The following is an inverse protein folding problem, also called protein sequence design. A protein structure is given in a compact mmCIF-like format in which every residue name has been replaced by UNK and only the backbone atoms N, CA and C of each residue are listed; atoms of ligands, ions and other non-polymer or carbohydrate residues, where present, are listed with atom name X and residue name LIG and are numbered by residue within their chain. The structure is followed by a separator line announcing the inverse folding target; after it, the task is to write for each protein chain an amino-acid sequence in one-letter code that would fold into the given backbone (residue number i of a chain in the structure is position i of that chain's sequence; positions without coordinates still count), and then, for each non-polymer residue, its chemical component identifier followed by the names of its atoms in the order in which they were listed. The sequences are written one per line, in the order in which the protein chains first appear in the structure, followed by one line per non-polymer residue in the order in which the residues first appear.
data_IF_176109766564
#
_entry.id   IF_176109766564
#
_cell.length_a   1.000
_cell.length_b   1.000
_cell.length_c   1.000
_cell.angle_alpha   90.00
_cell.angle_beta   90.00
_cell.angle_gamma   90.00
#
_symmetry.space_group_name_H-M   'P 1'
#
loop_
_entity.id
_entity.type
_entity.pdbx_description
1 polymer ?
#
# COMPACT_ATOMS: atom_id res chain seq x y z
N UNK A 1 -12.30 0.42 3.61
CA UNK A 1 -11.18 -0.31 2.78
C UNK A 1 -10.45 0.83 2.27
N UNK A 2 -9.17 0.67 2.39
CA UNK A 2 -7.88 1.78 2.15
C UNK A 2 -6.80 1.11 0.53
N UNK A 3 -6.75 1.49 -0.27
CA UNK A 3 -5.78 1.22 -1.74
C UNK A 3 -4.74 1.82 -1.49
N UNK A 4 -3.90 0.88 -2.13
CA UNK A 4 -2.36 1.56 -2.47
C UNK A 4 -2.17 1.14 -4.12
N UNK A 5 -2.12 2.65 -4.62
CA UNK A 5 -2.69 1.69 -5.91
C UNK A 5 -1.10 1.86 -6.77
N UNK A 6 0.03 2.66 -5.68
CA UNK A 6 0.92 2.53 -6.40
C UNK A 6 1.85 1.05 -6.24
N UNK A 7 1.47 0.44 -5.91
CA UNK A 7 2.27 -1.02 -5.84
C UNK A 7 1.05 -2.16 -6.67
N UNK A 8 0.11 -1.31 -6.97
CA UNK A 8 -0.61 -2.38 -7.92
C UNK A 8 -0.09 -3.43 -8.96
N UNK A 9 1.11 -2.58 -9.45
CA UNK A 9 1.90 -3.54 -10.73
C UNK A 9 2.97 -4.95 -9.98
N UNK A 10 2.76 -4.77 -8.53
CA UNK A 10 3.90 -5.09 -7.86
C UNK A 10 3.42 -6.32 -7.33
N UNK A 11 2.21 -6.32 -6.40
CA UNK A 11 1.01 -7.03 -5.11
C UNK A 11 0.05 -7.30 -6.32
N UNK A 12 -0.68 -8.85 -5.57
CA UNK A 12 -1.75 -9.08 -6.70
C UNK A 12 -3.11 -8.05 -5.56
N UNK A 13 -3.51 -7.60 -3.93
CA UNK A 13 -4.07 -6.80 -3.89
C UNK A 13 -3.56 -6.04 -2.43
N UNK A 14 -2.97 -4.95 -3.33
CA UNK A 14 -2.49 -3.51 -2.25
C UNK A 14 -3.93 -3.18 -1.72
N UNK A 15 -4.23 -3.78 -0.85
CA UNK A 15 -5.44 -2.74 -0.08
C UNK A 15 -5.25 -3.82 0.67
N UNK A 16 -5.76 -3.04 2.39
CA UNK A 16 -6.13 -3.05 3.28
C UNK A 16 -7.67 -2.52 4.06
N UNK A 17 -8.06 -3.68 4.99
CA UNK A 17 -9.32 -2.93 5.72
C UNK A 17 -9.45 -2.72 6.78
N UNK A 18 -9.97 -2.40 7.50
CA UNK A 18 -10.32 -1.87 8.88
C UNK A 18 -12.07 -2.28 9.57
N UNK A 19 -12.27 -2.27 10.83
CA UNK A 19 -13.68 -2.11 11.40
C UNK A 19 -14.48 -0.91 11.32
N UNK A 20 -13.28 0.02 11.68
CA UNK A 20 -13.50 1.95 11.59
C UNK A 20 -12.41 2.31 10.18
N UNK A 21 -13.34 3.39 10.04
CA UNK A 21 -12.10 4.51 8.97
C UNK A 21 -10.93 4.28 9.34
N UNK A 22 -10.68 4.78 11.02
CA UNK A 22 -8.79 5.45 11.48
C UNK A 22 -8.16 4.03 11.72
N UNK A 23 -9.13 2.52 11.68
CA UNK A 23 -8.45 1.42 11.71
C UNK A 23 -7.81 1.01 10.03
N UNK A 24 -8.57 1.25 9.32
CA UNK A 24 -8.30 0.90 7.70
C UNK A 24 -7.25 2.31 7.32
N UNK A 25 -7.02 3.48 7.89
CA UNK A 25 -5.86 4.19 7.31
C UNK A 25 -4.39 3.50 8.20
N UNK A 26 -4.67 2.81 9.29
CA UNK A 26 -3.62 2.80 10.09
C UNK A 26 -3.01 1.28 10.08
N UNK A 27 -3.88 0.66 9.59
CA UNK A 27 -4.05 -0.55 8.22
C UNK A 27 -2.63 -0.58 7.60
N UNK A 28 -3.01 0.40 6.47
CA UNK A 28 -2.89 0.97 5.50
C UNK A 28 -1.77 1.37 5.40
N UNK A 29 -1.01 2.06 6.64
CA UNK A 29 0.52 2.61 6.88
C UNK A 29 1.07 1.84 7.15
N UNK A 30 0.90 0.18 7.84
CA UNK A 30 1.26 -0.20 8.33
C UNK A 30 1.94 -1.48 7.47
N UNK A 31 1.04 -1.37 6.38
CA UNK A 31 1.66 -1.91 5.18
C UNK A 31 2.38 -1.08 4.62
N UNK A 32 1.99 -0.02 4.28
CA UNK A 32 3.43 0.66 3.34
C UNK A 32 4.80 0.43 4.03
N UNK A 33 4.59 0.92 5.32
CA UNK A 33 5.70 0.54 6.12
C UNK A 33 6.93 -0.61 5.91
N UNK A 34 5.78 -1.84 6.06
CA UNK A 34 6.53 -3.05 5.73
C UNK A 34 6.98 -3.24 3.99
N UNK A 35 6.01 -2.83 3.15
CA UNK A 35 6.63 -2.97 1.97
C UNK A 35 7.95 -2.07 1.57
N UNK A 36 7.86 -0.56 1.97
CA UNK A 36 9.33 -0.15 1.81
C UNK A 36 10.86 -0.76 2.45
N UNK A 37 10.04 -1.55 4.12
CA UNK A 37 11.65 -2.09 4.35
C UNK A 37 11.73 -3.22 3.47
N UNK A 38 10.90 -4.03 2.88
CA UNK A 38 10.68 -5.36 2.05
C UNK A 38 11.64 -4.89 0.89
N UNK A 39 11.49 -3.69 -0.12
CA UNK A 39 11.85 -3.19 -0.82
C UNK A 39 13.57 -2.90 -1.23
N UNK A 40 13.49 -2.11 0.06
CA UNK A 40 15.23 -1.83 0.06
C UNK A 40 15.84 -2.71 0.79
N UNK A 41 15.43 -3.97 1.90
CA UNK A 41 15.97 -4.91 1.73
C UNK A 41 16.29 -5.94 0.35
N UNK A 42 15.64 -5.90 -0.52
CA UNK A 42 15.52 -6.61 -1.55
C UNK A 42 16.70 -5.86 -2.83
N UNK A 43 16.61 -4.57 -2.30
CA UNK A 43 17.26 -3.81 -3.43
C UNK A 43 16.47 -3.29 -4.50
N UNK A 44 15.03 -3.98 -4.64
CA UNK A 44 13.85 -3.23 -5.89
C UNK A 44 13.56 -1.50 -5.47
N UNK A 45 13.40 -1.19 -6.71
CA UNK A 45 13.27 0.16 -6.65
C UNK A 45 11.17 0.39 -6.34
N UNK A 46 11.31 1.35 -5.19
CA UNK A 46 10.00 1.88 -4.89
C UNK A 46 9.33 2.45 -5.72
N UNK A 47 8.32 2.17 -5.86
CA UNK A 47 6.94 2.98 -6.58
C UNK A 47 7.09 4.58 -5.97
N UNK A 48 6.48 5.12 -7.29
CA UNK A 48 6.04 6.70 -7.09
C UNK A 48 4.62 6.86 -6.33
N UNK A 49 4.36 7.34 -5.84
CA UNK A 49 3.17 7.89 -5.36
C UNK A 49 1.79 7.92 -6.36
N UNK A 50 1.02 7.11 -6.45
CA UNK A 50 -0.40 7.09 -7.42
C UNK A 50 -1.32 7.96 -6.17
N UNK A 51 -2.12 8.72 -7.40
CA UNK A 51 -3.50 8.57 -7.01
C UNK A 51 -4.75 7.77 -7.44
N UNK A 52 -5.64 7.12 -6.48
CA UNK A 52 -6.45 6.03 -7.21
C UNK A 52 -7.48 6.85 -8.14
N UNK A 53 -7.71 6.38 -9.81
CA UNK A 53 -8.24 6.62 -10.69
C UNK A 53 -9.48 5.96 -10.50
N UNK A 54 -10.44 6.45 -10.44
CA UNK A 54 -11.82 5.36 -10.33
C UNK A 54 -12.47 6.08 -11.76
N UNK A 55 -12.83 5.11 -12.87
CA UNK A 55 -13.48 5.35 -14.00
C UNK A 55 -14.68 5.62 -13.86
#
# INVERSE_FOLDING_TARGET
MVTIPEFSEQVIMPCTHGKTREEAIRNGEEVIEMYLEAWEAEGKTIPVPKTLQVA
#
